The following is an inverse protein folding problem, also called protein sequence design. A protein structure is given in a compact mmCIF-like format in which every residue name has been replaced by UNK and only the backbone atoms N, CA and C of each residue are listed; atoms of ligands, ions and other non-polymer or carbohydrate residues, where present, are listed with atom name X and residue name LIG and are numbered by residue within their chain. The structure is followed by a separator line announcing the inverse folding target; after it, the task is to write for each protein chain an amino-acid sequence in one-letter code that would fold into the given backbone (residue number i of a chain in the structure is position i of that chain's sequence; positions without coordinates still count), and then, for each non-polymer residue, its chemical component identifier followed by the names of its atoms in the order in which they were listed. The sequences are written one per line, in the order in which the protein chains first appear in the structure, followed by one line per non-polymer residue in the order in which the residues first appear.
data_IF_913989129032
#
_entry.id   IF_913989129032
#
_cell.length_a   1.000
_cell.length_b   1.000
_cell.length_c   1.000
_cell.angle_alpha   90.00
_cell.angle_beta   90.00
_cell.angle_gamma   90.00
#
_symmetry.space_group_name_H-M   'P 1'
#
loop_
_entity.id
_entity.type
_entity.pdbx_description
1 polymer ?
#
# COMPACT_ATOMS: atom_id res chain seq x y z
N UNK A 1 -13.21 -19.09 3.26
CA UNK A 1 -14.60 -18.51 1.97
C UNK A 1 -13.74 -17.04 1.89
N UNK A 2 -12.44 -17.00 0.96
CA UNK A 2 -11.97 -16.13 0.63
C UNK A 2 -12.67 -15.00 -0.39
N UNK A 3 -11.93 -13.47 0.00
CA UNK A 3 -12.70 -12.66 -0.86
C UNK A 3 -11.93 -11.79 -1.96
N UNK A 4 -12.39 -12.03 -3.56
CA UNK A 4 -11.05 -11.38 -4.29
C UNK A 4 -11.89 -10.04 -4.33
N UNK A 5 -11.22 -9.10 -4.53
CA UNK A 5 -11.43 -7.61 -4.79
C UNK A 5 -9.93 -6.92 -5.82
N UNK A 6 -10.27 -6.21 -6.52
CA UNK A 6 -9.48 -5.56 -7.41
C UNK A 6 -8.49 -4.42 -6.26
N UNK A 7 -7.32 -3.78 -6.90
CA UNK A 7 -6.45 -2.79 -6.09
C UNK A 7 -7.71 -1.44 -6.10
N UNK A 8 -8.22 -0.93 -6.99
CA UNK A 8 -8.96 0.04 -6.44
C UNK A 8 -9.99 0.36 -5.38
N UNK A 9 -10.61 -0.91 -5.39
CA UNK A 9 -11.45 -1.46 -4.25
C UNK A 9 -10.33 -1.87 -2.90
N UNK A 10 -9.31 -2.46 -2.64
CA UNK A 10 -8.65 -2.67 -1.74
C UNK A 10 -7.93 -1.21 -1.19
N UNK A 11 -7.58 -0.20 -2.31
CA UNK A 11 -7.12 1.25 -1.92
C UNK A 11 -8.18 1.87 -1.28
N UNK A 12 -9.49 1.68 -1.32
CA UNK A 12 -10.48 2.45 -0.36
C UNK A 12 -10.56 1.74 0.83
N UNK A 13 -10.09 0.57 1.40
CA UNK A 13 -9.87 0.09 2.52
C UNK A 13 -8.82 1.36 3.67
N UNK A 14 -8.45 1.76 2.82
CA UNK A 14 -6.91 2.70 3.69
C UNK A 14 -7.36 3.76 4.08
N UNK A 15 -7.31 4.11 4.87
CA UNK A 15 -7.73 5.66 5.03
C UNK A 15 -6.44 7.04 5.90
N UNK A 16 -6.81 8.00 5.94
CA UNK A 16 -5.76 8.82 6.45
C UNK A 16 -5.43 8.51 8.26
N UNK A 17 -4.41 8.67 8.34
CA UNK A 17 -3.47 8.11 9.49
C UNK A 17 -3.29 6.82 9.89
N UNK A 18 -3.45 5.59 8.98
CA UNK A 18 -3.79 4.12 9.25
C UNK A 18 -2.23 3.99 9.11
N UNK A 19 -1.90 2.76 9.89
CA UNK A 19 -0.92 1.91 9.99
C UNK A 19 -0.62 0.99 8.78
N UNK A 20 -0.07 0.96 8.54
CA UNK A 20 0.18 -0.31 7.04
C UNK A 20 1.23 -0.55 6.94
N UNK A 21 0.88 -1.95 6.85
CA UNK A 21 2.20 -2.77 7.50
C UNK A 21 2.44 -3.80 5.65
N UNK A 22 3.58 -3.62 5.14
CA UNK A 22 3.97 -4.08 4.27
C UNK A 22 4.57 -5.30 4.28
N UNK A 23 4.64 -6.46 3.18
CA UNK A 23 5.48 -7.47 4.03
C UNK A 23 6.67 -7.75 2.46
N UNK A 24 7.49 -7.96 2.61
CA UNK A 24 8.72 -8.39 1.10
C UNK A 24 9.86 -8.12 2.11
N UNK A 25 11.02 -8.59 1.55
CA UNK A 25 12.77 -8.26 1.80
C UNK A 25 13.28 -8.09 0.85
N UNK A 26 14.43 -6.97 0.36
CA UNK A 26 15.30 -6.89 -0.47
C UNK A 26 14.98 -6.97 -2.03
N UNK A 27 13.50 -6.99 -2.42
CA UNK A 27 12.76 -6.11 -3.64
C UNK A 27 11.71 -7.58 -3.59
N UNK A 28 12.15 -8.64 -2.79
CA UNK A 28 11.12 -9.85 -3.10
C UNK A 28 9.79 -9.79 -2.55
N UNK A 29 8.69 -10.50 -2.73
CA UNK A 29 7.21 -10.59 -2.20
C UNK A 29 6.45 -8.92 -2.03
N UNK A 30 7.12 -7.98 -2.20
CA UNK A 30 6.49 -6.89 -2.31
C UNK A 30 5.47 -6.83 -2.94
N UNK A 31 4.18 -5.88 -2.41
CA UNK A 31 2.71 -5.50 -3.38
C UNK A 31 2.58 -4.63 -4.53
N UNK A 32 3.62 -4.23 -5.06
CA UNK A 32 3.90 -3.46 -5.93
C UNK A 32 2.95 -3.24 -6.34
N UNK A 33 1.53 -3.65 -6.93
CA UNK A 33 0.53 -3.15 -7.92
C UNK A 33 -0.16 -2.60 -6.44
N UNK A 34 -0.09 -2.88 -5.50
CA UNK A 34 -1.19 -2.14 -4.62
C UNK A 34 -0.47 -0.89 -3.92
N UNK A 35 1.51 -0.95 -4.19
CA UNK A 35 1.40 0.59 -3.46
C UNK A 35 1.93 1.34 -4.80
N UNK A 36 1.40 1.10 -6.05
CA UNK A 36 1.25 1.84 -6.86
C UNK A 36 0.10 2.22 -7.42
N UNK A 37 -0.71 1.64 -6.83
CA UNK A 37 -2.34 2.16 -6.50
C UNK A 37 -2.84 3.14 -5.53
N UNK A 38 -2.02 2.91 -4.22
CA UNK A 38 -1.85 3.87 -3.07
C UNK A 38 -1.20 4.84 -3.43
N UNK A 39 -0.34 4.98 -3.88
CA UNK A 39 0.00 6.34 -4.95
C UNK A 39 -0.64 7.10 -5.63
N UNK A 40 -0.99 6.32 -6.58
CA UNK A 40 -2.16 6.43 -7.65
C UNK A 40 -3.44 7.39 -7.08
N UNK A 41 -4.45 6.77 -6.07
CA UNK A 41 -5.55 7.07 -5.43
C UNK A 41 -5.35 8.25 -4.86
N UNK A 42 -3.57 8.42 -3.92
CA UNK A 42 -3.07 9.78 -3.61
C UNK A 42 -3.00 11.05 -4.64
N UNK A 43 -2.65 11.05 -5.60
CA UNK A 43 -2.16 11.79 -6.45
C UNK A 43 -3.96 12.11 -6.92
N UNK A 44 -4.74 11.27 -7.34
CA UNK A 44 -5.78 11.50 -8.01
C UNK A 44 -6.98 12.55 -6.78
N UNK A 45 -7.21 12.20 -5.53
CA UNK A 45 -7.69 12.41 -4.77
C UNK A 45 -7.18 13.05 -3.15
N UNK A 46 -6.05 13.13 -3.32
CA UNK A 46 -5.47 13.93 -1.95
C UNK A 46 -5.38 12.66 -1.03
N UNK A 47 -6.33 12.30 -1.02
CA UNK A 47 -5.92 10.64 0.41
C UNK A 47 -5.45 9.27 -0.31
N UNK A 48 -5.18 8.50 0.73
CA UNK A 48 -4.70 8.43 2.27
C UNK A 48 -3.43 9.57 2.59
N UNK A 49 -4.02 10.38 3.60
CA UNK A 49 -2.67 11.10 3.87
C UNK A 49 -2.29 10.72 5.59
N UNK A 50 -1.05 10.99 5.72
CA UNK A 50 0.09 11.09 7.16
C UNK A 50 -0.23 9.09 7.37
N UNK A 51 -0.05 8.44 6.46
CA UNK A 51 -0.04 7.11 6.89
C UNK A 51 1.54 6.96 7.46
N UNK A 52 1.06 6.22 8.30
CA UNK A 52 2.83 5.35 8.87
C UNK A 52 3.08 3.75 8.11
N UNK A 53 4.18 3.32 7.54
CA UNK A 53 4.14 2.90 7.06
C UNK A 53 5.89 1.74 8.17
N UNK A 54 4.73 0.15 8.09
CA UNK A 54 5.72 -0.76 8.56
C UNK A 54 6.35 -1.95 7.90
N UNK A 55 7.33 -1.77 7.57
CA UNK A 55 8.11 -2.90 6.77
C UNK A 55 8.77 -3.68 8.06
N UNK A 56 8.48 -5.26 7.71
CA UNK A 56 9.25 -6.29 8.88
C UNK A 56 10.99 -6.31 8.74
N UNK A 57 11.44 -5.79 6.77
CA UNK A 57 12.75 -5.80 7.31
C UNK A 57 13.11 -4.66 5.85
N UNK A 58 14.07 -4.22 5.41
CA UNK A 58 14.86 -3.41 4.68
C UNK A 58 13.51 -3.71 3.08
N UNK A 59 12.61 -2.82 2.83
CA UNK A 59 12.02 -2.88 1.44
C UNK A 59 12.63 -2.29 0.47
N UNK A 60 13.83 -3.02 -0.22
CA UNK A 60 14.53 -2.57 -1.29
C UNK A 60 13.54 -1.97 -2.00
N UNK A 61 12.39 -0.99 -2.25
CA UNK A 61 11.74 -0.46 -3.44
C UNK A 61 11.72 0.95 -3.30
N UNK A 62 11.93 1.36 -5.07
CA UNK A 62 11.94 2.21 -4.99
C UNK A 62 10.22 3.17 -5.02
N UNK A 63 10.28 3.99 -4.18
CA UNK A 63 8.93 4.71 -4.00
C UNK A 63 9.69 5.94 -4.60
#
# INVERSE_FOLDING_TARGET
MEKFIDSKKAMLLIKDNDVVAVSGFAGLAVPESLLKAVEKRYLESGSPKDLTLMFAATSSTYL
#
